data_IF_370162640235
#
_entry.id   IF_370162640235
#
_cell.length_a   1.000
_cell.length_b   1.000
_cell.length_c   1.000
_cell.angle_alpha   90.00
_cell.angle_beta   90.00
_cell.angle_gamma   90.00
#
_symmetry.space_group_name_H-M   'P 1'
#
loop_
_entity.id
_entity.type
_entity.pdbx_description
1 polymer ?
#
# COMPACT_ATOMS: atom_id res chain seq x y z
N UNK A 1 -8.33 14.47 -0.20
CA UNK A 1 -8.90 13.14 0.87
C UNK A 1 -8.73 12.03 -0.43
N UNK A 2 -7.71 11.02 0.36
CA UNK A 2 -6.71 10.39 -0.29
C UNK A 2 -8.29 8.91 0.04
N UNK A 3 -9.21 8.90 -1.46
CA UNK A 3 -9.92 7.52 -1.78
C UNK A 3 -9.33 6.28 -1.34
N UNK A 4 -9.47 5.24 0.07
CA UNK A 4 -8.74 4.27 0.09
C UNK A 4 -9.66 3.02 -1.00
N UNK A 5 -10.76 3.35 -1.84
CA UNK A 5 -11.09 2.84 -3.03
C UNK A 5 -10.02 2.71 -4.45
N UNK A 6 -9.47 3.46 -4.44
CA UNK A 6 -8.09 3.76 -5.47
C UNK A 6 -7.43 2.11 -4.92
N UNK A 7 -6.91 2.17 -4.00
CA UNK A 7 -5.91 1.03 -3.66
C UNK A 7 -6.70 -0.08 -4.15
N UNK A 8 -8.13 -0.27 -3.41
CA UNK A 8 -8.67 -1.61 -4.23
C UNK A 8 -9.29 -1.83 -5.61
N UNK A 9 -9.85 -0.51 -6.11
CA UNK A 9 -10.20 -0.16 -7.18
C UNK A 9 -9.17 -0.56 -8.56
N UNK A 10 -7.65 -0.17 -7.98
CA UNK A 10 -6.54 -0.58 -9.15
C UNK A 10 -5.74 -1.31 -8.32
N UNK A 11 -6.14 -2.54 -7.75
CA UNK A 11 -5.56 -3.02 -6.69
C UNK A 11 -4.58 -3.82 -7.80
N UNK A 12 -4.64 -4.68 -8.92
CA UNK A 12 -3.61 -5.07 -9.79
C UNK A 12 -2.69 -4.58 -10.50
N UNK A 13 -2.90 -3.22 -10.21
CA UNK A 13 -1.46 -2.03 -11.02
C UNK A 13 -0.99 -1.81 -10.11
N UNK A 14 -1.43 -1.76 -8.96
CA UNK A 14 -0.95 -0.86 -7.72
C UNK A 14 -0.10 -1.47 -6.99
N UNK A 15 -0.11 -3.21 -7.34
CA UNK A 15 0.84 -4.38 -6.83
C UNK A 15 2.19 -3.71 -6.99
N UNK A 16 2.29 -3.69 -8.37
CA UNK A 16 3.88 -3.40 -8.29
C UNK A 16 4.09 -2.45 -8.26
N UNK A 17 3.48 -1.21 -8.11
CA UNK A 17 4.01 -0.11 -7.55
C UNK A 17 4.70 -0.52 -6.03
N UNK A 18 3.50 -0.62 -5.49
CA UNK A 18 3.79 -1.43 -4.00
C UNK A 18 4.83 -2.03 -3.77
N UNK A 19 5.30 -3.06 -4.63
CA UNK A 19 6.81 -4.07 -4.79
C UNK A 19 7.98 -2.81 -5.29
N UNK A 20 7.97 -1.68 -5.79
CA UNK A 20 8.71 -1.07 -6.32
C UNK A 20 9.40 -0.52 -5.19
N UNK A 21 8.09 0.66 -4.31
CA UNK A 21 8.23 1.64 -2.81
C UNK A 21 8.82 0.30 -1.79
N UNK A 22 8.14 -0.64 -1.71
CA UNK A 22 8.62 -1.42 -0.50
C UNK A 22 9.34 -3.16 -0.77
N UNK A 23 10.11 -2.94 -0.92
CA UNK A 23 11.19 -4.03 -1.52
C UNK A 23 10.86 -5.16 -0.96
N UNK A 24 10.50 -5.33 0.44
CA UNK A 24 10.33 -6.37 1.08
C UNK A 24 9.00 -7.28 1.75
N UNK A 25 8.55 -6.28 0.59
CA UNK A 25 6.83 -7.11 -0.01
C UNK A 25 6.82 -7.71 -0.88
N UNK A 26 6.21 -9.13 -1.04
CA UNK A 26 6.42 -9.94 -1.69
C UNK A 26 5.03 -10.27 -2.31
N UNK A 27 4.73 -11.12 -3.99
CA UNK A 27 3.74 -11.47 -4.42
C UNK A 27 2.88 -12.21 -3.63
N UNK A 28 3.42 -12.47 -3.01
CA UNK A 28 2.67 -13.59 -2.09
C UNK A 28 1.75 -13.09 -0.72
N UNK A 29 2.60 -12.04 -0.29
CA UNK A 29 2.06 -10.79 0.42
C UNK A 29 0.93 -10.29 -0.01
N UNK A 30 1.41 -9.16 -1.11
CA UNK A 30 -0.05 -8.91 -1.98
C UNK A 30 -1.29 -9.56 -1.93
N UNK A 31 -0.93 -11.07 -2.16
CA UNK A 31 -2.59 -12.05 -2.67
C UNK A 31 -3.27 -12.10 -1.31
N UNK A 32 -2.50 -12.02 -0.23
CA UNK A 32 -3.22 -12.35 1.07
C UNK A 32 -4.15 -10.72 1.50
N UNK A 33 -3.10 -9.66 1.06
CA UNK A 33 -3.93 -8.41 1.70
C UNK A 33 -4.86 -7.96 0.70
N UNK A 34 -5.26 -8.25 -0.52
CA UNK A 34 -6.36 -7.96 -1.31
C UNK A 34 -6.63 -6.90 -1.73
N UNK A 35 -5.67 -5.75 -1.46
CA UNK A 35 -6.16 -4.55 -1.98
C UNK A 35 -6.48 -3.31 -0.33
N UNK A 36 -6.82 -3.89 0.58
CA UNK A 36 -7.01 -3.62 2.31
C UNK A 36 -6.63 -3.02 2.78
N UNK A 37 -6.29 -1.73 2.62
CA UNK A 37 -5.58 -0.47 3.28
C UNK A 37 -5.13 -1.24 4.87
N UNK A 38 -5.76 -1.59 5.39
CA UNK A 38 -5.07 -2.12 6.69
C UNK A 38 -4.77 -3.66 7.02
N UNK A 39 -4.36 -3.92 5.84
CA UNK A 39 -3.71 -5.28 5.78
C UNK A 39 -2.58 -5.00 5.47
N UNK A 40 -2.47 -3.70 4.69
CA UNK A 40 -1.12 -3.74 4.26
C UNK A 40 -0.76 -2.49 5.28
N UNK A 41 -1.13 -1.99 5.68
CA UNK A 41 -0.61 -1.01 7.11
C UNK A 41 -0.27 -2.22 7.93
N UNK A 42 -1.12 -3.43 8.50
CA UNK A 42 -0.27 -4.45 9.01
C UNK A 42 1.05 -4.97 8.34
N UNK A 43 0.97 -5.03 7.46
CA UNK A 43 2.28 -5.71 6.74
C UNK A 43 3.18 -5.39 6.79
N UNK A 44 3.49 -3.82 6.35
CA UNK A 44 4.10 -2.79 6.83
C UNK A 44 5.02 -2.59 8.22
N UNK A 45 3.92 -3.09 8.86
CA UNK A 45 4.41 -3.21 10.32
C UNK A 45 5.18 -4.42 11.06
N UNK A 46 4.72 -5.49 10.19
CA UNK A 46 5.35 -6.73 9.73
C UNK A 46 7.32 -6.61 9.32
N UNK A 47 6.60 -6.57 8.10
CA UNK A 47 8.22 -6.59 7.52
C UNK A 47 9.06 -5.31 7.79
N UNK A 48 8.87 -4.40 8.36
CA UNK A 48 9.55 -3.29 8.59
C UNK A 48 9.42 -2.33 9.98
N UNK A 49 9.02 -3.25 10.76
CA UNK A 49 8.72 -2.89 12.13
C UNK A 49 8.13 -1.66 12.44
N UNK A 50 7.46 -0.36 11.60
CA UNK A 50 7.05 0.51 11.58
C UNK A 50 5.85 0.67 12.97
N UNK A 51 5.73 1.32 13.32
CA UNK A 51 4.66 1.87 14.41
C UNK A 51 3.38 1.75 13.26
N UNK A 52 2.27 1.76 13.89
CA UNK A 52 1.07 2.03 12.83
C UNK A 52 1.10 3.08 12.52
N UNK A 53 0.87 4.32 13.00
CA UNK A 53 0.71 5.72 12.86
C UNK A 53 1.69 5.91 11.31
N UNK A 54 3.36 5.44 11.67
CA UNK A 54 4.07 5.25 10.80
C UNK A 54 3.64 4.46 9.35
N UNK A 55 3.65 3.54 9.36
CA UNK A 55 2.83 2.47 8.57
C UNK A 55 1.28 3.31 7.61
N UNK A 56 0.53 3.69 8.55
CA UNK A 56 -0.26 4.62 8.01
C UNK A 56 -0.38 5.89 6.84
N UNK A 57 0.99 6.52 7.53
CA UNK A 57 0.96 7.64 7.08
C UNK A 57 2.18 7.51 5.98
N UNK A 58 2.92 6.48 5.68
CA UNK A 58 3.62 5.89 4.52
C UNK A 58 2.66 5.31 3.53
N UNK A 59 1.31 5.06 3.76
CA UNK A 59 0.24 4.41 2.84
C UNK A 59 -0.30 5.85 2.52
N UNK A 60 -0.58 7.04 3.11
CA UNK A 60 -1.27 8.13 2.22
C UNK A 60 -0.35 8.82 1.51
N UNK A 61 1.28 8.91 2.30
CA UNK A 61 1.82 9.05 0.58
C UNK A 61 1.66 8.18 -0.55
N UNK A 62 2.35 7.00 -0.13
CA UNK A 62 1.70 6.73 -1.21
C UNK A 62 0.71 6.65 -2.20
N UNK A 63 -0.40 6.23 -1.85
CA UNK A 63 -2.02 6.95 -2.65
C UNK A 63 -1.74 8.28 -3.25
N UNK A 64 -1.09 9.11 -2.15
CA UNK A 64 -1.33 10.53 -2.75
C UNK A 64 -0.27 10.56 -3.98
N UNK A 65 0.72 9.96 -3.90
CA UNK A 65 1.67 10.32 -5.48
C UNK A 65 0.63 9.45 -6.56
N UNK A 66 0.15 8.14 -6.00
CA UNK A 66 -0.13 7.07 -7.38
C UNK A 66 -1.29 8.30 -7.86
N UNK A 67 -2.37 9.08 -7.08
CA UNK A 67 -3.25 9.93 -7.31
C UNK A 67 -2.65 11.26 -8.32
N UNK A 68 -1.73 11.86 -8.12
CA UNK A 68 -0.60 12.40 -9.09
C UNK A 68 -0.54 12.01 -10.30
N UNK A 69 -0.15 10.64 -9.90
CA UNK A 69 0.18 9.84 -11.76
C UNK A 69 -1.06 9.49 -12.25
N UNK A 70 -2.28 9.86 -11.77
CA UNK A 70 -3.38 9.07 -12.66
C UNK A 70 -4.32 10.60 -13.28
N UNK A 71 -3.74 11.49 -13.11
CA UNK A 71 -4.34 13.11 -13.89
C UNK A 71 -3.56 12.49 -15.15
#
# INVERSE_FOLDING_TARGET
MINVDILQGRWKELRGKIKERWGRITDHDLDRIEGKREQLAGLLQQKYGYAREKAEDEIERFLSWVESQLK
#
